data_IF_833188552540
#
_entry.id   IF_833188552540
#
_cell.length_a   1.000
_cell.length_b   1.000
_cell.length_c   1.000
_cell.angle_alpha   90.00
_cell.angle_beta   90.00
_cell.angle_gamma   90.00
#
_symmetry.space_group_name_H-M   'P 1'
#
loop_
_entity.id
_entity.type
_entity.pdbx_description
1 polymer ?
#
# COMPACT_ATOMS: atom_id res chain seq x y z
N UNK A 1 -5.31 -16.51 5.83
CA UNK A 1 -6.23 -15.05 5.99
C UNK A 1 -5.84 -14.63 4.90
N UNK A 2 -7.21 -14.00 3.92
CA UNK A 2 -7.27 -13.09 2.92
C UNK A 2 -7.12 -11.35 3.01
N UNK A 3 -6.06 -11.05 1.91
CA UNK A 3 -6.00 -9.26 2.03
C UNK A 3 -7.71 -8.56 2.06
N UNK A 4 -8.53 -9.72 1.53
CA UNK A 4 -9.70 -9.14 2.14
C UNK A 4 -10.39 -8.62 3.17
N UNK A 5 -9.90 -9.52 4.11
CA UNK A 5 -10.16 -8.84 5.66
C UNK A 5 -9.52 -7.55 6.47
N UNK A 6 -8.37 -7.42 5.23
CA UNK A 6 -7.77 -5.51 5.88
C UNK A 6 -8.11 -4.46 5.06
N UNK A 7 -9.05 -4.90 4.17
CA UNK A 7 -9.62 -3.92 3.19
C UNK A 7 -10.08 -2.51 3.61
N UNK A 8 -11.27 -2.85 5.01
CA UNK A 8 -11.55 -1.46 5.73
C UNK A 8 -9.76 -1.11 5.79
N UNK A 9 -9.25 -0.78 6.54
CA UNK A 9 -7.59 -0.76 7.07
C UNK A 9 -7.22 0.01 5.69
N UNK A 10 -7.23 -0.87 4.58
CA UNK A 10 -6.49 -0.23 3.49
C UNK A 10 -6.78 0.46 2.85
N UNK A 11 -8.57 0.75 2.35
CA UNK A 11 -9.47 1.91 1.95
C UNK A 11 -8.67 3.22 2.58
N UNK A 12 -8.92 3.28 3.94
CA UNK A 12 -8.59 4.58 4.72
C UNK A 12 -7.25 4.91 4.24
N UNK A 13 -6.15 4.07 4.14
CA UNK A 13 -4.50 4.62 3.54
C UNK A 13 -4.76 4.67 2.28
N UNK A 14 -5.76 4.61 1.17
CA UNK A 14 -5.37 4.81 -0.55
C UNK A 14 -5.93 6.60 -0.43
N UNK A 15 -4.77 6.84 -1.10
CA UNK A 15 -4.83 8.65 -1.65
C UNK A 15 -4.23 8.18 -2.97
N UNK A 16 -5.45 8.46 -3.87
CA UNK A 16 -5.02 8.44 -5.55
C UNK A 16 -4.96 9.97 -5.91
N UNK A 17 -4.16 10.30 -7.98
CA UNK A 17 -4.05 11.33 -8.43
C UNK A 17 -4.04 11.23 -9.55
N UNK A 18 -4.17 11.64 -10.29
CA UNK A 18 -4.53 11.37 -11.76
C UNK A 18 -3.25 11.74 -12.75
N UNK A 19 -2.81 10.86 -13.65
CA UNK A 19 -1.44 10.85 -14.20
C UNK A 19 -1.04 12.37 -14.52
N UNK A 20 -1.87 13.46 -15.18
CA UNK A 20 -1.64 14.45 -15.25
C UNK A 20 -1.50 15.68 -14.29
N UNK A 21 -1.64 15.16 -13.13
CA UNK A 21 -1.73 15.89 -12.04
C UNK A 21 -0.25 17.05 -12.16
N UNK A 22 -0.25 18.19 -11.91
CA UNK A 22 1.08 18.80 -11.39
C UNK A 22 1.83 17.78 -10.08
N UNK A 23 3.02 17.94 -9.79
CA UNK A 23 3.86 17.27 -8.99
C UNK A 23 3.40 18.43 -7.61
N UNK A 24 2.93 19.24 -7.72
CA UNK A 24 2.69 20.28 -6.39
C UNK A 24 1.78 19.21 -5.62
N UNK A 25 0.90 19.01 -6.32
CA UNK A 25 -0.83 18.23 -6.08
C UNK A 25 -0.19 17.02 -5.38
N UNK A 26 0.92 16.25 -5.53
CA UNK A 26 1.09 15.20 -4.95
C UNK A 26 2.15 15.47 -3.54
N UNK A 27 2.59 16.08 -3.81
CA UNK A 27 3.60 16.90 -2.38
C UNK A 27 2.58 17.08 -1.49
N UNK A 28 1.69 18.18 -1.53
CA UNK A 28 0.88 18.24 -0.65
C UNK A 28 -0.05 16.87 -0.10
N UNK A 29 -0.29 16.10 -0.77
CA UNK A 29 -0.67 14.84 -0.39
C UNK A 29 0.45 14.29 0.68
N UNK A 30 1.61 13.81 0.34
CA UNK A 30 2.33 13.45 0.38
C UNK A 30 3.29 14.15 1.73
N UNK A 31 2.68 15.62 2.02
CA UNK A 31 3.13 15.95 3.10
C UNK A 31 2.33 15.80 4.17
N UNK A 32 1.12 14.62 4.02
CA UNK A 32 0.35 14.42 5.65
C UNK A 32 0.65 13.07 5.92
N UNK A 33 0.82 12.93 6.92
CA UNK A 33 1.31 11.55 7.43
C UNK A 33 1.04 10.80 7.46
N UNK A 34 -0.62 10.90 6.96
CA UNK A 34 -1.39 9.44 6.89
C UNK A 34 -1.01 8.73 5.32
N UNK A 35 -0.54 8.87 4.85
CA UNK A 35 0.17 8.65 3.27
C UNK A 35 1.46 8.55 3.08
N UNK A 36 2.05 7.49 2.45
CA UNK A 36 3.58 7.04 2.41
C UNK A 36 3.52 6.99 0.71
N UNK A 37 2.39 6.69 0.41
CA UNK A 37 2.52 6.76 -1.35
C UNK A 37 1.24 7.34 -2.17
N UNK A 38 1.51 7.51 -3.29
CA UNK A 38 0.05 7.94 -4.04
C UNK A 38 -0.07 6.99 -5.34
N UNK A 39 -1.17 6.48 -5.31
CA UNK A 39 -1.69 5.71 -6.67
C UNK A 39 -2.00 6.80 -7.75
N UNK A 40 -0.77 6.57 -9.10
CA UNK A 40 -1.71 7.39 -10.03
C UNK A 40 -2.27 6.84 -11.36
N UNK A 41 -3.45 7.25 -11.60
CA UNK A 41 -4.86 6.81 -12.33
C UNK A 41 -4.23 7.45 -13.74
N UNK A 42 -4.68 6.54 -14.38
CA UNK A 42 -4.80 6.93 -16.21
C UNK A 42 -6.22 7.58 -15.98
N UNK A 43 -6.76 7.87 -17.33
CA UNK A 43 -7.94 8.25 -17.74
C UNK A 43 -8.99 7.19 -17.20
N UNK A 44 -8.98 6.36 -17.23
CA UNK A 44 -9.98 5.53 -17.01
C UNK A 44 -10.12 4.86 -15.70
N UNK A 45 -9.30 5.34 -14.39
CA UNK A 45 -9.47 5.18 -13.07
C UNK A 45 -8.30 3.40 -13.01
N UNK A 46 -7.88 3.17 -14.06
CA UNK A 46 -6.66 2.23 -13.58
C UNK A 46 -5.50 2.60 -13.00
N UNK A 47 -4.47 1.52 -12.71
CA UNK A 47 -3.27 1.97 -11.57
C UNK A 47 -1.91 2.56 -13.06
N UNK A 48 -1.75 3.60 -12.86
CA UNK A 48 -0.61 3.90 -13.78
C UNK A 48 0.67 3.83 -13.26
N UNK A 49 0.72 4.13 -12.45
CA UNK A 49 2.08 3.92 -11.34
C UNK A 49 1.67 4.56 -10.16
N UNK A 50 2.96 4.52 -9.30
CA UNK A 50 2.49 5.13 -7.64
C UNK A 50 4.12 6.15 -7.86
N UNK A 51 3.44 6.78 -7.01
CA UNK A 51 4.45 7.85 -6.26
C UNK A 51 4.97 8.25 -5.03
N UNK A 52 5.90 8.57 -4.55
CA UNK A 52 6.80 8.45 -3.04
C UNK A 52 7.25 9.79 -2.89
N UNK A 53 7.67 10.04 -1.87
CA UNK A 53 8.55 11.67 -1.58
C UNK A 53 9.83 11.32 -1.55
N UNK A 54 10.21 10.32 -2.30
CA UNK A 54 11.94 9.72 -2.48
C UNK A 54 11.78 10.33 -4.26
N UNK A 55 10.53 10.37 -4.75
CA UNK A 55 10.25 10.28 -6.01
C UNK A 55 10.34 11.80 -6.01
N UNK A 56 9.72 12.74 -5.57
CA UNK A 56 9.49 13.80 -5.49
C UNK A 56 10.97 14.82 -5.36
N UNK A 57 11.58 14.17 -4.34
CA UNK A 57 13.03 14.65 -4.06
C UNK A 57 14.17 14.39 -4.90
N UNK A 58 14.04 13.59 -5.55
CA UNK A 58 14.75 13.42 -6.89
C UNK A 58 14.70 13.81 -7.82
N UNK A 59 13.21 14.09 -8.69
CA UNK A 59 12.87 15.24 -8.88
C UNK A 59 13.39 16.73 -8.88
N UNK A 60 13.13 17.33 -7.69
CA UNK A 60 13.95 18.33 -7.26
C UNK A 60 15.40 18.44 -7.67
N UNK A 61 16.02 17.78 -7.12
CA UNK A 61 17.31 17.96 -7.28
C UNK A 61 18.09 17.70 -8.37
N UNK A 62 17.47 17.47 -9.66
CA UNK A 62 17.61 17.28 -11.17
C UNK A 62 17.01 18.53 -11.36
N UNK A 63 15.62 19.26 -11.37
CA UNK A 63 14.97 19.96 -12.36
C UNK A 63 15.11 21.34 -11.95
N UNK A 64 15.99 22.20 -11.37
CA UNK A 64 16.07 23.28 -11.34
C UNK A 64 15.41 24.15 -11.10
N UNK A 65 14.54 23.62 -10.21
CA UNK A 65 13.41 24.56 -10.13
C UNK A 65 12.22 24.91 -11.04
N UNK A 66 11.65 23.81 -11.84
CA UNK A 66 10.71 23.65 -12.84
C UNK A 66 9.81 22.26 -12.53
N UNK A 67 10.18 21.54 -11.11
CA UNK A 67 9.81 20.63 -11.15
C UNK A 67 7.71 20.89 -10.04
N UNK A 68 7.52 22.04 -10.56
CA UNK A 68 6.24 22.41 -9.86
C UNK A 68 5.21 22.27 -11.25
N UNK A 69 5.88 22.65 -12.40
CA UNK A 69 5.27 22.31 -13.78
C UNK A 69 5.17 20.95 -14.76
N UNK A 70 5.81 19.74 -13.62
CA UNK A 70 6.20 18.63 -14.10
C UNK A 70 5.19 17.64 -13.69
N UNK A 71 4.39 17.15 -14.72
CA UNK A 71 3.37 15.62 -14.22
C UNK A 71 3.54 14.87 -13.47
N UNK A 72 2.76 14.43 -12.78
CA UNK A 72 2.97 12.95 -11.84
C UNK A 72 3.52 11.88 -12.68
N UNK A 73 2.67 11.98 -13.71
CA UNK A 73 3.74 10.70 -14.51
C UNK A 73 5.07 10.69 -15.33
N UNK A 74 5.22 12.03 -15.31
CA UNK A 74 6.70 11.81 -15.77
C UNK A 74 7.54 11.80 -14.58
N UNK A 75 7.77 11.59 -13.10
CA UNK A 75 8.33 10.93 -12.53
C UNK A 75 7.87 10.03 -11.48
N UNK A 76 6.16 9.37 -11.53
CA UNK A 76 5.76 7.98 -11.03
C UNK A 76 6.75 6.95 -11.46
N UNK A 77 6.49 5.75 -10.47
CA UNK A 77 7.31 4.63 -10.40
C UNK A 77 6.16 3.86 -11.34
N UNK A 78 6.48 3.26 -12.41
CA UNK A 78 5.35 2.31 -13.19
C UNK A 78 5.55 0.74 -12.88
N UNK A 79 6.74 0.52 -12.64
CA UNK A 79 6.72 -1.20 -12.09
C UNK A 79 6.13 -1.25 -10.70
N UNK A 80 4.71 -1.23 -10.58
CA UNK A 80 4.33 -1.56 -9.40
C UNK A 80 4.22 -2.88 -8.86
N UNK A 81 4.04 -3.22 -7.51
CA UNK A 81 4.14 -4.40 -7.08
C UNK A 81 2.37 -4.10 -6.74
N UNK A 82 1.81 -5.35 -6.92
CA UNK A 82 0.28 -5.23 -6.43
C UNK A 82 0.14 -6.22 -5.74
N UNK A 83 -1.46 -6.03 -5.08
CA UNK A 83 -1.99 -7.50 -4.37
C UNK A 83 -3.29 -7.27 -5.02
N UNK A 84 -4.35 -8.23 -4.45
CA UNK A 84 -5.78 -8.39 -4.82
C UNK A 84 -6.09 -9.12 -3.48
N UNK A 85 -7.60 -8.40 -2.96
CA UNK A 85 -8.62 -9.24 -2.04
C UNK A 85 -8.60 -10.87 -1.72
N UNK A 86 -7.65 -11.52 -2.65
CA UNK A 86 -8.10 -13.06 -2.95
C UNK A 86 -6.56 -13.58 -2.43
N UNK A 87 -5.54 -12.67 -2.54
CA UNK A 87 -4.46 -13.05 -1.82
C UNK A 87 -4.34 -13.09 -0.61
N UNK A 88 -3.38 -14.34 -0.33
CA UNK A 88 -3.10 -14.93 0.62
C UNK A 88 -2.41 -13.84 1.56
N UNK A 89 -3.09 -13.12 2.59
CA UNK A 89 -1.74 -12.05 3.70
C UNK A 89 -0.19 -12.73 3.83
N UNK A 90 -0.12 -13.82 4.12
CA UNK A 90 1.12 -14.83 4.47
C UNK A 90 2.20 -14.38 3.11
N UNK A 91 1.27 -14.67 2.50
CA UNK A 91 2.51 -14.84 1.02
C UNK A 91 2.83 -12.95 0.21
N UNK A 92 1.94 -12.21 0.48
CA UNK A 92 1.90 -10.92 0.13
C UNK A 92 3.00 -9.64 1.22
N UNK A 93 2.77 -10.48 2.69
CA UNK A 93 3.81 -10.21 3.63
C UNK A 93 5.02 -10.59 3.15
N UNK A 94 5.52 -12.22 2.95
CA UNK A 94 6.70 -12.39 2.62
C UNK A 94 7.14 -11.53 1.18
N UNK A 95 5.94 -11.26 0.44
CA UNK A 95 6.86 -10.47 -0.83
C UNK A 95 7.31 -9.24 -0.35
N UNK A 96 6.95 -9.01 0.45
CA UNK A 96 6.95 -7.03 0.76
C UNK A 96 8.54 -6.99 1.87
N UNK A 97 8.37 -8.19 2.39
CA UNK A 97 9.90 -8.14 3.19
C UNK A 97 10.92 -8.99 2.22
N UNK A 98 10.79 -9.69 1.55
CA UNK A 98 11.65 -10.05 -0.08
C UNK A 98 12.10 -9.07 -0.48
N UNK A 99 11.37 -7.92 -0.89
CA UNK A 99 11.68 -6.91 -2.07
C UNK A 99 11.97 -5.64 -1.11
N UNK A 100 11.71 -5.39 0.15
CA UNK A 100 12.00 -4.10 1.03
C UNK A 100 10.56 -3.29 0.65
N UNK A 101 9.68 -3.77 0.31
CA UNK A 101 8.00 -2.46 0.11
C UNK A 101 7.39 -2.20 1.65
N UNK A 102 7.42 -1.12 1.71
CA UNK A 102 6.57 -0.32 2.87
C UNK A 102 5.01 -0.91 2.69
N UNK A 103 4.72 -0.31 1.36
CA UNK A 103 3.45 -0.11 0.60
C UNK A 103 3.22 -1.24 -0.44
N UNK A 104 1.62 -1.64 -0.64
CA UNK A 104 1.48 -2.34 -1.69
C UNK A 104 0.20 -2.20 -2.27
N UNK A 105 -0.48 -1.19 -3.31
CA UNK A 105 -1.75 -1.22 -4.09
C UNK A 105 -2.75 -2.25 -4.10
N UNK A 106 -3.57 -2.41 -3.50
CA UNK A 106 -4.74 -3.38 -3.30
C UNK A 106 -5.43 -2.77 -4.69
N UNK A 107 -5.71 -4.04 -5.87
CA UNK A 107 -6.44 -3.90 -6.94
C UNK A 107 -7.14 -4.79 -7.13
N UNK A 108 -8.66 -4.71 -8.05
CA UNK A 108 -9.69 -4.96 -8.64
C UNK A 108 -8.95 -6.05 -9.95
N UNK A 109 -9.92 -6.88 -10.50
CA UNK A 109 -9.56 -7.45 -12.02
C UNK A 109 -9.20 -6.79 -12.48
N UNK A 110 -9.74 -5.58 -12.63
CA UNK A 110 -9.39 -4.44 -13.92
C UNK A 110 -8.16 -3.45 -13.29
N UNK A 111 -7.38 -3.57 -13.01
CA UNK A 111 -6.23 -3.32 -12.19
C UNK A 111 -6.73 -1.87 -11.50
N UNK A 112 -8.08 -1.87 -11.12
CA UNK A 112 -8.39 -0.62 -10.45
C UNK A 112 -8.04 -0.32 -8.84
N UNK A 113 -7.63 0.33 -8.15
CA UNK A 113 -6.81 0.86 -6.68
C UNK A 113 -8.62 0.64 -6.00
N UNK A 114 -8.53 -0.13 -4.65
CA UNK A 114 -9.22 -0.63 -3.79
C UNK A 114 -9.27 -0.07 -2.63
N UNK A 115 -7.62 -0.01 -2.22
CA UNK A 115 -6.76 0.06 -1.29
C UNK A 115 -5.43 0.03 -1.15
N UNK A 116 -4.62 0.62 -0.11
CA UNK A 116 -2.98 0.28 0.17
C UNK A 116 -2.96 -0.54 1.42
N UNK A 117 -2.46 -1.44 0.61
CA UNK A 117 -1.61 -2.37 1.96
C UNK A 117 -0.51 -1.85 2.75
N UNK A 118 -0.74 -1.22 4.10
CA UNK A 118 0.86 -0.91 4.56
C UNK A 118 1.44 -2.29 5.20
N UNK A 119 2.68 -2.01 5.01
CA UNK A 119 3.67 -3.21 6.09
C UNK A 119 3.22 -3.39 7.44
N UNK A 120 3.33 -2.63 8.40
CA UNK A 120 3.00 -2.63 9.68
C UNK A 120 1.38 -2.86 9.60
N UNK A 121 0.28 -2.58 9.14
CA UNK A 121 -0.98 -2.88 8.85
C UNK A 121 -0.99 -4.46 9.17
N UNK A 122 -0.35 -5.39 7.91
CA UNK A 122 -0.21 -6.28 7.54
C UNK A 122 0.42 -6.97 8.90
N UNK A 123 1.20 -6.17 8.95
CA UNK A 123 2.34 -7.16 10.35
C UNK A 123 1.55 -7.89 11.62
N UNK A 124 1.05 -6.49 12.12
CA UNK A 124 -0.28 -6.30 13.07
C UNK A 124 -1.24 -7.24 12.82
N UNK A 125 -1.94 -7.50 11.75
CA UNK A 125 -2.91 -8.42 11.99
C UNK A 125 -2.63 -9.74 11.51
N UNK A 126 -1.25 -9.99 11.24
CA UNK A 126 -0.85 -11.65 11.30
C UNK A 126 -0.33 -11.45 12.68
N UNK A 127 0.30 -10.73 14.24
CA UNK A 127 0.71 -11.04 15.02
C UNK A 127 -0.68 -11.17 15.85
N UNK A 128 -1.66 -10.53 15.43
CA UNK A 128 -3.39 -10.44 15.65
C UNK A 128 -3.73 -12.14 15.89
N UNK A 129 -3.55 -12.93 14.54
CA UNK A 129 -4.02 -13.81 14.34
C UNK A 129 -2.88 -14.88 15.21
N UNK A 130 -1.40 -14.92 15.05
CA UNK A 130 -0.85 -15.49 15.81
C UNK A 130 -0.86 -15.46 17.70
N UNK A 131 -1.16 -14.40 17.76
CA UNK A 131 -1.76 -14.33 19.20
C UNK A 131 -2.85 -15.21 19.35
N UNK A 132 -3.94 -15.18 19.07
CA UNK A 132 -5.11 -15.63 18.81
C UNK A 132 -4.81 -17.44 18.81
N UNK A 133 -4.20 -17.66 17.94
CA UNK A 133 -3.54 -19.56 17.92
C UNK A 133 -3.19 -19.89 18.93
N UNK A 134 -2.10 -19.20 19.67
CA UNK A 134 -1.26 -19.49 20.64
C UNK A 134 -2.45 -19.17 21.88
N UNK A 135 -3.13 -18.41 22.07
CA UNK A 135 -4.23 -18.81 23.38
C UNK A 135 -5.13 -19.69 23.38
N UNK A 136 -5.56 -19.77 22.09
CA UNK A 136 -6.44 -21.24 21.59
C UNK A 136 -5.75 -22.41 22.18
N UNK A 137 -3.91 -22.58 21.35
CA UNK A 137 -3.51 -23.81 21.95
C UNK A 137 -3.09 -24.01 23.53
N UNK A 138 -3.25 -23.03 24.09
CA UNK A 138 -2.77 -22.72 26.09
C UNK A 138 -3.70 -23.23 26.40
N UNK A 139 -4.97 -22.91 26.26
CA UNK A 139 -5.98 -23.38 26.76
C UNK A 139 -6.05 -24.61 26.17
N UNK A 140 -5.97 -25.27 25.14
CA UNK A 140 -6.11 -27.07 25.00
C UNK A 140 -5.25 -27.57 26.55
N UNK A 141 -4.22 -27.23 25.99
CA UNK A 141 -2.82 -27.80 26.86
C UNK A 141 -3.58 -27.60 28.27
N UNK A 142 -3.94 -26.30 28.92
CA UNK A 142 -4.22 -26.60 30.23
C UNK A 142 -5.56 -27.22 30.52
N UNK A 143 -6.14 -27.76 29.58
CA UNK A 143 -7.44 -28.72 30.03
C UNK A 143 -8.18 -28.00 30.12
N UNK A 144 -8.35 -26.62 29.99
CA UNK A 144 -9.91 -25.37 29.55
C UNK A 144 -11.00 -26.40 28.69
N UNK A 145 -10.68 -27.09 27.98
CA UNK A 145 -11.64 -27.37 26.72
C UNK A 145 -11.76 -28.44 26.67
N UNK A 146 -11.03 -29.28 27.75
CA UNK A 146 -11.49 -30.72 28.12
C UNK A 146 -13.18 -30.97 29.03
N UNK A 147 -13.71 -29.39 29.57
CA UNK A 147 -14.39 -29.70 30.34
C UNK A 147 -15.43 -29.25 29.12
#
# INVERSE_FOLDING_TARGET
MFIEQLLPTARGRLATIPYDAPLTEAAKLLSQPKYNLIVVLNADGTVAGVISSSDIVRQISICQGRSCMTQVSAVMTRDVATCTIEDLLDNIWSMMRLRGLKNVPVIDSESRPLGMLYARDALQMLLGEAEHQELLLRDYVMGIGYR
#
